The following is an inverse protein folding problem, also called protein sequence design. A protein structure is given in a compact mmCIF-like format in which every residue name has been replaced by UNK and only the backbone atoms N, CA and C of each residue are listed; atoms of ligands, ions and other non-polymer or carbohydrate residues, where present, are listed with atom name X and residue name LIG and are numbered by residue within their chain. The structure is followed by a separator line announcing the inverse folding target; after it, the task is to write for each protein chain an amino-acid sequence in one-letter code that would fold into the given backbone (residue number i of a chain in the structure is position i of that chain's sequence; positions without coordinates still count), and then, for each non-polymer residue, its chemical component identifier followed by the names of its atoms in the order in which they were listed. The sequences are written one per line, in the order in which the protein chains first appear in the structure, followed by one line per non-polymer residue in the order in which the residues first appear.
data_IF_659658148369
#
_entry.id   IF_659658148369
#
_cell.length_a   1.000
_cell.length_b   1.000
_cell.length_c   1.000
_cell.angle_alpha   90.00
_cell.angle_beta   90.00
_cell.angle_gamma   90.00
#
_symmetry.space_group_name_H-M   'P 1'
#
loop_
_entity.id
_entity.type
_entity.pdbx_description
1 polymer ?
#
# COMPACT_ATOMS: atom_id res chain seq x y z
N UNK A 1 -16.05 15.02 -24.96
CA UNK A 1 -15.34 14.17 -24.71
C UNK A 1 -13.99 14.29 -23.54
N UNK A 2 -13.86 13.63 -22.67
CA UNK A 2 -12.78 14.11 -21.97
C UNK A 2 -11.40 13.69 -22.04
N UNK A 3 -10.55 14.70 -21.84
CA UNK A 3 -9.18 14.57 -22.65
C UNK A 3 -8.06 13.14 -21.87
N UNK A 4 -8.99 12.32 -20.70
CA UNK A 4 -7.97 11.20 -20.46
C UNK A 4 -8.22 10.50 -21.68
N UNK A 5 -6.87 9.59 -21.61
CA UNK A 5 -6.36 8.45 -22.30
C UNK A 5 -7.10 6.93 -21.84
N UNK A 6 -7.41 6.10 -23.03
CA UNK A 6 -7.99 4.70 -22.44
C UNK A 6 -6.39 4.12 -21.82
N UNK A 7 -6.04 4.15 -20.36
CA UNK A 7 -5.32 3.55 -19.88
C UNK A 7 -5.06 2.70 -19.77
N UNK A 8 -4.82 1.01 -20.25
CA UNK A 8 -4.62 -0.50 -19.61
C UNK A 8 -3.34 -0.77 -19.39
N UNK A 9 -2.75 0.23 -18.45
CA UNK A 9 -1.60 0.06 -18.02
C UNK A 9 -1.87 -1.48 -16.73
N UNK A 10 -0.64 -2.27 -16.26
CA UNK A 10 -1.18 -3.35 -15.73
C UNK A 10 -0.10 -2.91 -14.29
N UNK A 11 0.59 -1.78 -14.23
CA UNK A 11 0.84 -1.25 -13.14
C UNK A 11 2.33 -0.57 -13.48
N UNK A 12 2.36 0.80 -13.04
CA UNK A 12 1.19 1.77 -11.93
C UNK A 12 0.09 1.55 -13.06
N UNK A 13 -1.39 1.74 -12.24
CA UNK A 13 -2.67 2.11 -13.04
C UNK A 13 -3.10 2.77 -12.87
N UNK A 14 -4.64 2.70 -13.52
CA UNK A 14 -5.46 3.85 -13.88
C UNK A 14 -5.82 3.79 -12.21
N UNK A 15 -6.19 5.32 -11.80
CA UNK A 15 -6.82 6.17 -10.59
C UNK A 15 -8.13 6.49 -11.29
N UNK A 16 -9.53 6.44 -10.02
CA UNK A 16 -10.39 7.02 -9.95
C UNK A 16 -10.31 8.97 -10.71
N UNK A 17 -11.15 8.94 -11.62
CA UNK A 17 -10.69 10.84 -11.76
C UNK A 17 -11.14 11.44 -10.33
N UNK A 18 -12.48 11.07 -9.62
CA UNK A 18 -12.53 11.98 -8.52
C UNK A 18 -11.28 11.97 -6.95
N UNK A 19 -10.78 10.41 -7.16
CA UNK A 19 -9.71 10.46 -6.29
C UNK A 19 -8.35 11.46 -6.61
N UNK A 20 -7.83 11.74 -7.97
CA UNK A 20 -7.11 12.38 -8.44
C UNK A 20 -7.68 13.77 -8.62
N UNK A 21 -8.77 14.27 -8.18
CA UNK A 21 -9.05 15.70 -8.10
C UNK A 21 -8.65 16.05 -6.34
N UNK A 22 -9.57 15.30 -5.58
CA UNK A 22 -9.07 14.89 -4.12
C UNK A 22 -7.70 15.36 -3.50
N UNK A 23 -6.78 14.47 -4.55
CA UNK A 23 -5.50 14.13 -4.57
C UNK A 23 -4.76 15.65 -4.57
N UNK A 24 -5.29 16.70 -5.82
CA UNK A 24 -4.81 17.74 -6.73
C UNK A 24 -5.07 18.74 -5.51
N UNK A 25 -6.72 19.00 -5.07
CA UNK A 25 -6.29 19.86 -3.84
C UNK A 25 -5.59 19.33 -2.37
N UNK A 26 -5.71 18.28 -2.12
CA UNK A 26 -4.82 17.89 -0.88
C UNK A 26 -3.23 18.13 -0.66
N UNK A 27 -2.96 18.34 -2.46
CA UNK A 27 -1.45 18.96 -2.54
C UNK A 27 -1.39 20.13 -1.75
N UNK A 28 -2.20 20.98 -1.91
CA UNK A 28 -1.87 22.21 -1.90
C UNK A 28 -2.64 22.76 -0.84
N UNK A 29 -3.80 22.10 -0.13
CA UNK A 29 -4.47 22.01 1.19
C UNK A 29 -5.22 21.02 2.07
N UNK A 30 -4.74 20.32 2.67
CA UNK A 30 -5.42 18.74 2.94
C UNK A 30 -6.10 19.35 4.21
N UNK A 31 -7.30 18.80 4.19
CA UNK A 31 -8.17 19.30 5.44
C UNK A 31 -8.40 20.14 5.64
N UNK A 32 -8.64 21.33 4.94
CA UNK A 32 -8.28 23.01 5.27
C UNK A 32 -7.29 23.18 6.36
N UNK A 33 -6.20 22.41 6.58
CA UNK A 33 -5.25 22.74 7.58
C UNK A 33 -4.38 24.03 7.09
N UNK A 34 -4.64 24.68 6.33
CA UNK A 34 -3.99 25.91 5.68
C UNK A 34 -2.21 25.59 5.00
N UNK A 35 -1.81 24.53 4.62
CA UNK A 35 -0.99 23.39 3.69
C UNK A 35 -1.16 22.53 3.36
N UNK A 36 -0.29 21.58 2.36
CA UNK A 36 -0.12 20.81 1.95
C UNK A 36 0.26 19.79 2.21
N UNK A 37 -0.55 18.57 1.97
CA UNK A 37 -0.02 16.64 2.72
C UNK A 37 1.28 16.24 2.85
N UNK A 38 2.16 16.96 1.79
CA UNK A 38 3.49 16.77 2.02
C UNK A 38 4.14 17.31 2.45
N UNK A 39 4.02 18.84 3.48
CA UNK A 39 4.36 19.78 4.48
C UNK A 39 4.40 19.37 5.80
N UNK A 40 2.97 18.35 5.88
CA UNK A 40 2.44 17.88 7.58
C UNK A 40 3.60 17.10 7.87
N UNK A 41 3.92 17.46 8.90
CA UNK A 41 4.75 16.15 9.99
C UNK A 41 3.81 14.99 9.97
N UNK A 42 4.55 13.49 9.61
CA UNK A 42 4.01 12.61 9.52
C UNK A 42 3.59 11.98 11.15
N UNK A 43 4.08 12.85 12.69
CA UNK A 43 3.46 12.45 13.81
C UNK A 43 2.26 14.05 13.97
N UNK A 44 1.59 14.24 12.86
CA UNK A 44 0.88 15.70 12.90
C UNK A 44 -0.38 15.23 13.24
N UNK A 45 -1.53 15.74 13.87
CA UNK A 45 -2.79 15.45 13.91
C UNK A 45 -2.95 15.07 12.61
N UNK A 46 -3.11 16.16 12.02
CA UNK A 46 -3.68 16.42 10.49
C UNK A 46 -3.20 14.76 9.77
N UNK A 47 -1.83 14.15 9.60
CA UNK A 47 -1.72 13.10 9.31
C UNK A 47 -1.89 12.04 9.89
N UNK A 48 -2.31 11.85 11.26
CA UNK A 48 -2.55 10.68 11.94
C UNK A 48 -3.72 10.24 11.62
N UNK A 49 -4.81 11.40 11.48
CA UNK A 49 -6.17 11.22 11.09
C UNK A 49 -6.35 10.55 9.49
N UNK A 50 -5.14 10.79 8.76
CA UNK A 50 -5.53 10.89 7.44
C UNK A 50 -5.08 9.10 7.34
N UNK A 51 -4.29 8.50 8.29
CA UNK A 51 -3.79 7.17 8.40
C UNK A 51 -4.62 6.16 9.17
N UNK A 52 -4.99 7.01 10.02
CA UNK A 52 -6.36 6.34 10.83
C UNK A 52 -7.40 5.94 9.97
N UNK A 53 -7.51 6.63 9.25
CA UNK A 53 -8.77 6.69 8.34
C UNK A 53 -8.51 5.80 7.47
N UNK A 54 -7.20 5.57 6.58
CA UNK A 54 -7.12 4.91 5.60
C UNK A 54 -6.39 2.96 6.49
N UNK A 55 -6.28 3.22 7.71
CA UNK A 55 -6.43 2.12 8.16
C UNK A 55 -7.77 1.28 8.33
N UNK A 56 -8.73 1.69 9.10
CA UNK A 56 -10.16 1.65 9.05
C UNK A 56 -11.04 1.28 7.93
N UNK A 57 -10.71 1.94 7.24
CA UNK A 57 -11.53 1.55 5.72
C UNK A 57 -10.79 0.50 5.22
N UNK A 58 -9.69 0.25 5.28
CA UNK A 58 -8.82 -0.98 5.30
C UNK A 58 -9.66 -2.44 5.64
N UNK A 59 -9.89 -1.94 7.17
CA UNK A 59 -10.20 -2.70 7.73
C UNK A 59 -12.01 -3.16 7.44
N UNK A 60 -12.80 -2.16 7.41
CA UNK A 60 -13.82 -2.08 6.62
C UNK A 60 -14.48 -2.80 5.60
N UNK A 61 -13.52 -2.45 4.45
CA UNK A 61 -13.33 -2.90 3.30
C UNK A 61 -13.36 -4.54 2.77
N UNK A 62 -12.55 -4.75 3.74
CA UNK A 62 -12.05 -6.13 4.15
C UNK A 62 -12.50 -7.36 4.78
N UNK A 63 -13.16 -6.63 5.91
CA UNK A 63 -13.59 -7.43 7.03
C UNK A 63 -12.54 -7.99 7.88
N UNK A 64 -11.59 -7.26 8.15
CA UNK A 64 -10.48 -7.25 9.29
C UNK A 64 -10.67 -7.14 10.41
N UNK A 65 -10.75 -8.35 10.93
CA UNK A 65 -10.80 -8.19 13.05
C UNK A 65 -9.46 -7.36 13.74
N UNK A 66 -9.89 -6.93 14.96
CA UNK A 66 -8.52 -6.84 15.72
C UNK A 66 -7.72 -7.21 16.06
N UNK A 67 -7.49 -9.07 15.52
CA UNK A 67 -6.52 -10.09 15.58
C UNK A 67 -5.60 -9.49 14.67
N UNK A 68 -5.63 -8.87 13.93
CA UNK A 68 -5.08 -8.35 12.88
C UNK A 68 -4.08 -7.30 12.90
N UNK A 69 -3.52 -6.36 12.79
CA UNK A 69 -2.44 -5.85 12.46
C UNK A 69 -1.89 -5.26 11.09
N UNK A 70 -2.45 -4.01 10.30
CA UNK A 70 -2.19 -3.21 8.96
C UNK A 70 -1.10 -2.58 8.84
N UNK A 71 -0.12 -2.81 8.26
CA UNK A 71 1.23 -2.54 8.23
C UNK A 71 1.28 -1.13 6.96
N UNK A 72 1.59 0.22 6.91
CA UNK A 72 2.30 0.75 5.47
C UNK A 72 3.59 0.38 5.45
N UNK A 73 3.99 -0.63 4.64
CA UNK A 73 5.55 -0.59 4.45
C UNK A 73 6.11 -0.42 2.96
N UNK A 74 7.03 -0.04 3.20
CA UNK A 74 7.87 0.83 1.54
C UNK A 74 8.33 -0.38 1.10
N UNK A 75 9.00 -0.54 -0.12
CA UNK A 75 10.36 -1.44 -0.83
C UNK A 75 9.05 -2.02 -1.88
N UNK A 76 7.56 -1.88 -1.96
CA UNK A 76 6.86 -2.83 -2.46
C UNK A 76 6.60 -4.05 -2.40
N UNK A 77 5.85 -5.21 -3.40
CA UNK A 77 5.57 -6.54 -3.28
C UNK A 77 7.02 -7.49 -3.12
N UNK A 78 7.61 -6.94 -3.98
CA UNK A 78 9.26 -7.93 -4.07
C UNK A 78 10.06 -7.63 -2.94
N UNK A 79 9.84 -6.91 -2.06
CA UNK A 79 10.75 -6.73 -0.57
C UNK A 79 10.30 -7.48 0.30
N UNK A 80 8.91 -7.66 -0.09
CA UNK A 80 8.35 -8.90 0.94
C UNK A 80 8.43 -10.09 0.86
N UNK A 81 8.92 -10.34 -0.82
CA UNK A 81 9.39 -11.87 -1.19
C UNK A 81 10.60 -12.34 -0.30
N UNK A 82 11.65 -11.37 0.16
CA UNK A 82 12.69 -11.81 1.20
C UNK A 82 12.01 -11.67 2.86
N UNK A 83 11.52 -10.03 2.42
CA UNK A 83 11.00 -9.94 4.07
C UNK A 83 10.07 -11.26 5.28
N UNK A 84 9.19 -11.84 4.40
CA UNK A 84 8.43 -12.47 5.16
C UNK A 84 9.21 -13.73 5.68
N UNK A 85 10.20 -14.58 4.91
CA UNK A 85 11.14 -15.45 5.11
C UNK A 85 12.21 -14.81 6.27
N UNK A 86 12.80 -14.02 5.88
CA UNK A 86 13.13 -13.37 7.37
C UNK A 86 12.67 -13.23 8.88
N UNK A 87 11.58 -13.04 8.31
CA UNK A 87 10.68 -12.93 9.96
C UNK A 87 10.02 -14.63 10.34
N UNK A 88 9.63 -14.77 9.49
CA UNK A 88 8.83 -16.44 9.55
C UNK A 88 9.66 -17.02 9.28
N UNK A 89 10.46 -17.55 8.74
CA UNK A 89 11.08 -18.98 8.88
C UNK A 89 12.35 -19.43 9.72
N UNK A 90 11.98 -20.43 10.58
CA UNK A 90 12.94 -20.99 11.59
C UNK A 90 14.32 -21.39 10.74
N UNK A 91 15.76 -21.08 11.21
CA UNK A 91 16.90 -21.65 10.39
C UNK A 91 16.82 -23.12 9.87
N UNK A 92 16.21 -24.28 11.34
CA UNK A 92 16.05 -25.72 11.17
C UNK A 92 15.06 -25.63 9.82
N UNK A 93 14.23 -24.61 9.14
CA UNK A 93 12.87 -25.07 8.52
C UNK A 93 12.84 -24.70 7.60
N UNK A 94 12.42 -25.40 6.46
CA UNK A 94 11.82 -25.22 4.83
C UNK A 94 10.54 -24.52 5.10
N UNK A 95 10.14 -23.26 3.62
CA UNK A 95 9.30 -22.52 3.42
C UNK A 95 8.44 -23.29 2.39
N UNK A 96 7.52 -23.53 2.45
CA UNK A 96 6.71 -24.13 1.05
C UNK A 96 5.76 -23.52 0.46
N UNK A 97 5.56 -23.07 -1.22
CA UNK A 97 5.97 -22.46 -2.43
C UNK A 97 4.35 -23.28 -3.09
N UNK A 98 3.53 -22.67 -3.43
CA UNK A 98 2.51 -22.31 -4.47
C UNK A 98 3.00 -21.82 -5.74
N UNK A 99 3.45 -22.43 -6.51
CA UNK A 99 4.04 -22.08 -7.48
C UNK A 99 3.30 -21.91 -9.03
N UNK A 100 2.42 -20.90 -9.12
CA UNK A 100 1.12 -20.56 -10.06
C UNK A 100 1.86 -19.51 -11.49
N UNK A 101 3.07 -19.01 -10.92
CA UNK A 101 3.53 -18.25 -12.33
C UNK A 101 4.72 -17.36 -11.55
N UNK A 102 4.68 -16.11 -12.61
CA UNK A 102 6.43 -15.60 -12.29
C UNK A 102 6.35 -14.35 -11.11
N UNK A 103 4.98 -14.29 -10.57
CA UNK A 103 5.25 -13.52 -9.30
C UNK A 103 5.69 -14.98 -8.03
N UNK A 104 5.49 -16.14 -8.05
CA UNK A 104 5.63 -16.73 -7.12
C UNK A 104 7.21 -17.46 -7.65
N UNK A 105 7.69 -17.18 -8.97
CA UNK A 105 8.99 -18.17 -9.45
C UNK A 105 9.86 -17.04 -8.84
N UNK A 106 9.56 -15.66 -8.58
CA UNK A 106 10.18 -14.74 -8.46
C UNK A 106 10.63 -14.70 -6.78
N UNK A 107 9.49 -14.76 -5.69
CA UNK A 107 9.11 -15.33 -4.18
C UNK A 107 10.42 -15.98 -3.95
N UNK A 108 10.12 -17.48 -4.73
CA UNK A 108 10.94 -18.86 -4.26
C UNK A 108 12.24 -18.09 -4.59
N UNK A 109 12.85 -17.50 -5.30
CA UNK A 109 14.42 -17.26 -5.93
C UNK A 109 15.11 -16.35 -4.88
N UNK A 110 13.88 -15.55 -4.07
CA UNK A 110 14.46 -14.88 -2.67
C UNK A 110 14.69 -15.98 -1.55
N UNK A 111 14.41 -16.95 -1.18
CA UNK A 111 14.21 -17.83 -0.19
C UNK A 111 15.55 -18.89 -0.15
N UNK A 112 15.84 -18.80 -1.53
CA UNK A 112 17.34 -19.64 -1.83
C UNK A 112 18.46 -19.47 -1.88
#
# INVERSE_FOLDING_TARGET
MTDRIFNFSAGPAVLPEPVLKKAQEAIWNVAGSGIGIMEHSHRGKVFDRIRDQAEQNCRELAGISNDYTILFLQGGASLQFSMVPMNLLPADRTADFLVTGVWSQKAVKEVK
#
